data_IF_986398832926
#
_entry.id   IF_986398832926
#
_cell.length_a   1.000
_cell.length_b   1.000
_cell.length_c   1.000
_cell.angle_alpha   90.00
_cell.angle_beta   90.00
_cell.angle_gamma   90.00
#
_symmetry.space_group_name_H-M   'P 1'
#
loop_
_entity.id
_entity.type
_entity.pdbx_description
1 polymer ?
#
# COMPACT_ATOMS: atom_id res chain seq x y z
N UNK A 1 -2.79 5.59 10.71
CA UNK A 1 -3.64 4.98 9.35
C UNK A 1 -3.22 4.09 8.69
N UNK A 2 -3.53 2.65 8.55
CA UNK A 2 -2.54 2.24 7.78
C UNK A 2 -3.02 2.49 5.90
N UNK A 3 -2.14 2.06 5.37
CA UNK A 3 -2.47 2.33 3.90
C UNK A 3 -3.44 1.52 2.93
N UNK A 4 -3.88 0.12 3.15
CA UNK A 4 -5.22 -0.29 3.16
C UNK A 4 -6.19 -0.16 3.53
N UNK A 5 -6.67 0.77 4.80
CA UNK A 5 -7.19 1.64 5.35
C UNK A 5 -7.43 2.70 4.37
N UNK A 6 -6.55 3.60 3.64
CA UNK A 6 -6.00 4.32 3.05
C UNK A 6 -6.66 4.30 1.56
N UNK A 7 -6.29 3.58 0.82
CA UNK A 7 -6.66 2.80 -0.50
C UNK A 7 -8.41 2.63 -0.51
N UNK A 8 -9.03 2.03 0.80
CA UNK A 8 -10.30 1.64 1.28
C UNK A 8 -11.40 3.12 1.06
N UNK A 9 -10.68 4.27 1.82
CA UNK A 9 -11.41 5.42 1.72
C UNK A 9 -11.00 6.22 0.47
N UNK A 10 -9.96 6.23 -0.46
CA UNK A 10 -9.95 6.78 -1.69
C UNK A 10 -10.83 6.34 -2.27
N UNK A 11 -11.47 4.63 -2.12
CA UNK A 11 -12.39 3.70 -3.21
C UNK A 11 -13.91 4.64 -2.81
N UNK A 12 -13.70 5.13 -1.72
CA UNK A 12 -15.32 5.04 -0.75
C UNK A 12 -15.67 6.59 -1.35
N UNK A 13 -14.82 7.38 -1.68
CA UNK A 13 -14.26 8.56 -2.41
C UNK A 13 -14.89 8.92 -3.67
N UNK A 14 -14.31 7.97 -4.20
CA UNK A 14 -14.48 7.67 -6.01
C UNK A 14 -16.16 7.34 -5.96
N UNK A 15 -16.29 6.06 -5.22
CA UNK A 15 -17.77 5.99 -5.59
C UNK A 15 -18.62 6.98 -5.33
N UNK A 16 -18.56 7.42 -4.25
CA UNK A 16 -19.53 8.48 -3.91
C UNK A 16 -19.44 9.88 -4.72
N UNK A 17 -18.12 10.23 -5.43
CA UNK A 17 -17.96 11.05 -6.75
C UNK A 17 -19.33 10.33 -7.88
N UNK A 18 -19.03 9.04 -8.35
CA UNK A 18 -19.69 8.38 -9.15
C UNK A 18 -21.04 8.79 -8.94
N UNK A 19 -21.79 8.34 -7.21
CA UNK A 19 -22.99 8.28 -7.14
C UNK A 19 -23.72 9.80 -7.44
N UNK A 20 -22.70 10.74 -7.73
CA UNK A 20 -23.61 12.33 -7.25
C UNK A 20 -23.17 12.74 -8.53
N UNK A 21 -22.59 11.78 -9.68
CA UNK A 21 -22.20 12.36 -11.20
C UNK A 21 -23.39 11.42 -12.36
N UNK A 22 -24.06 10.44 -11.46
CA UNK A 22 -24.34 9.47 -12.25
C UNK A 22 -26.04 10.11 -12.96
N UNK A 23 -26.45 10.77 -12.69
CA UNK A 23 -27.70 11.74 -13.72
C UNK A 23 -27.24 12.88 -14.57
N UNK A 24 -26.32 13.41 -13.80
CA UNK A 24 -25.86 14.80 -14.39
C UNK A 24 -24.56 14.78 -15.72
N UNK A 25 -23.33 13.98 -15.11
CA UNK A 25 -22.37 13.41 -16.25
C UNK A 25 -22.22 12.75 -16.06
N UNK A 26 -22.78 11.16 -16.93
CA UNK A 26 -22.85 9.80 -17.25
C UNK A 26 -21.18 9.18 -17.16
N UNK A 27 -20.13 9.90 -17.77
CA UNK A 27 -19.18 9.75 -18.60
C UNK A 27 -17.84 9.99 -17.19
N UNK A 28 -18.15 11.34 -16.80
CA UNK A 28 -17.45 11.32 -14.97
C UNK A 28 -17.86 10.37 -14.03
N UNK A 29 -19.04 10.20 -13.88
CA UNK A 29 -19.31 9.00 -13.22
C UNK A 29 -19.22 7.50 -13.21
N UNK A 30 -18.58 7.42 -14.38
CA UNK A 30 -17.90 5.84 -14.82
C UNK A 30 -16.87 5.94 -15.22
N UNK A 31 -15.93 7.47 -15.38
CA UNK A 31 -14.58 7.23 -15.00
C UNK A 31 -14.09 7.24 -13.33
N UNK A 32 -15.07 7.43 -12.13
CA UNK A 32 -15.03 8.03 -11.19
C UNK A 32 -14.88 6.48 -10.03
N UNK A 33 -16.22 5.74 -10.88
CA UNK A 33 -16.27 4.27 -11.00
C UNK A 33 -15.55 3.32 -10.80
N UNK A 34 -14.60 3.89 -12.17
CA UNK A 34 -13.36 2.94 -12.70
C UNK A 34 -12.38 3.18 -11.93
N UNK A 35 -12.19 4.28 -11.28
CA UNK A 35 -11.09 4.79 -9.77
C UNK A 35 -11.39 3.63 -8.69
N UNK A 36 -12.37 3.71 -8.32
CA UNK A 36 -13.05 2.76 -7.14
C UNK A 36 -12.96 1.49 -7.59
N UNK A 37 -12.92 1.23 -8.67
CA UNK A 37 -12.88 -0.11 -9.20
C UNK A 37 -11.43 -0.89 -9.08
N UNK A 38 -10.50 0.17 -9.52
CA UNK A 38 -8.97 -0.02 -9.60
C UNK A 38 -7.95 -0.05 -8.38
N UNK A 39 -8.82 0.90 -7.25
CA UNK A 39 -8.49 0.79 -5.62
C UNK A 39 -8.71 -0.08 -5.50
N UNK A 40 -10.04 -0.53 -5.58
CA UNK A 40 -10.53 -2.09 -4.92
C UNK A 40 -9.49 -2.96 -5.27
N UNK A 41 -9.10 -3.63 -6.81
CA UNK A 41 -8.44 -4.53 -7.20
C UNK A 41 -6.91 -4.36 -6.35
N UNK A 42 -6.38 -2.69 -6.87
CA UNK A 42 -4.87 -2.91 -6.06
C UNK A 42 -5.18 -3.37 -4.28
N UNK A 43 -5.84 -3.20 -3.86
CA UNK A 43 -6.26 -4.17 -2.41
C UNK A 43 -6.23 -4.98 -2.24
N UNK A 44 -6.96 -5.63 -2.87
CA UNK A 44 -7.04 -7.15 -3.25
C UNK A 44 -5.85 -7.70 -3.64
N UNK A 45 -4.81 -7.17 -4.90
CA UNK A 45 -3.69 -7.66 -5.52
C UNK A 45 -2.67 -7.78 -3.76
N UNK A 46 -2.53 -6.50 -3.61
CA UNK A 46 -1.27 -6.50 -2.43
C UNK A 46 -1.93 -7.13 -1.51
N UNK A 47 -3.20 -7.84 -0.99
CA UNK A 47 -3.27 -8.75 0.05
C UNK A 47 -2.84 -10.23 -0.86
N UNK A 48 -3.63 -10.68 -1.96
CA UNK A 48 -3.07 -11.97 -2.62
C UNK A 48 -1.06 -11.65 -2.67
N UNK A 49 -0.77 -10.94 -2.89
CA UNK A 49 1.02 -10.66 -2.59
C UNK A 49 1.58 -11.32 -1.98
N UNK A 50 1.14 -10.66 -0.86
CA UNK A 50 1.35 -11.20 0.75
C UNK A 50 1.08 -12.39 0.93
N UNK A 51 0.06 -13.22 0.76
CA UNK A 51 0.01 -15.02 0.49
C UNK A 51 0.65 -15.74 -0.52
N UNK A 52 1.56 -15.36 -1.44
CA UNK A 52 2.59 -15.89 -2.39
C UNK A 52 3.96 -15.16 -2.29
N UNK A 53 3.90 -14.58 -1.43
CA UNK A 53 5.66 -13.67 -1.33
C UNK A 53 6.57 -15.42 -0.67
N UNK A 54 5.87 -15.96 0.13
CA UNK A 54 6.40 -17.23 0.79
C UNK A 54 6.58 -18.60 -0.34
N UNK A 55 5.33 -18.71 -1.38
CA UNK A 55 4.86 -19.66 -2.14
C UNK A 55 5.70 -19.56 -3.50
N UNK A 56 5.27 -18.28 -4.79
CA UNK A 56 5.57 -18.10 -5.10
C UNK A 56 6.20 -16.35 -5.36
N UNK A 57 7.63 -16.69 -5.26
CA UNK A 57 8.63 -14.98 -5.09
C UNK A 57 7.82 -14.16 -6.52
N UNK A 58 8.12 -14.88 -7.40
CA UNK A 58 8.02 -14.02 -9.12
C UNK A 58 6.75 -13.69 -9.42
N UNK A 59 5.58 -14.24 -8.61
CA UNK A 59 4.42 -14.43 -8.87
C UNK A 59 3.60 -13.35 -7.70
N UNK A 60 4.69 -13.05 -6.50
CA UNK A 60 4.27 -11.89 -5.59
C UNK A 60 4.76 -10.71 -6.30
N UNK A 61 5.79 -10.61 -6.86
CA UNK A 61 6.58 -9.07 -7.32
C UNK A 61 5.44 -8.83 -8.74
N UNK A 62 5.08 -9.84 -9.70
CA UNK A 62 4.23 -9.48 -10.59
C UNK A 62 2.99 -8.78 -9.93
N UNK A 63 2.47 -9.63 -9.15
CA UNK A 63 1.27 -9.07 -8.24
C UNK A 63 1.68 -6.87 -7.69
N UNK A 64 2.33 -6.92 -7.37
CA UNK A 64 3.13 -5.99 -6.59
C UNK A 64 3.19 -4.64 -7.61
N UNK A 65 3.90 -5.06 -9.03
CA UNK A 65 3.76 -4.49 -10.01
C UNK A 65 2.27 -3.88 -10.80
N UNK A 66 1.68 -4.69 -10.92
CA UNK A 66 0.61 -4.66 -11.09
C UNK A 66 -0.39 -3.37 -10.19
N UNK A 67 0.14 -3.74 -8.86
CA UNK A 67 -0.57 -2.76 -7.78
C UNK A 67 -0.17 -1.27 -7.62
N UNK A 68 1.11 -1.61 -7.90
CA UNK A 68 1.58 0.15 -8.67
C UNK A 68 1.35 0.92 -9.65
N UNK A 69 0.45 0.07 -10.71
CA UNK A 69 0.07 0.64 -12.39
C UNK A 69 -1.18 1.14 -11.85
N UNK A 70 -1.89 0.85 -10.61
CA UNK A 70 -3.58 0.66 -10.34
C UNK A 70 -3.44 1.75 -9.21
N UNK A 71 -2.67 1.68 -8.21
CA UNK A 71 -2.57 2.77 -7.06
C UNK A 71 -1.38 3.43 -6.99
N UNK A 72 -0.23 3.29 -7.58
CA UNK A 72 0.84 3.80 -7.50
C UNK A 72 1.78 2.98 -6.45
N UNK A 73 2.97 3.70 -5.56
CA UNK A 73 3.45 2.90 -5.16
C UNK A 73 3.04 3.25 -3.54
N UNK A 74 3.35 1.94 -3.16
CA UNK A 74 2.64 1.87 -1.97
C UNK A 74 3.77 1.43 -0.92
N UNK A 75 3.43 1.82 0.18
CA UNK A 75 4.71 1.62 1.55
C UNK A 75 4.55 0.64 1.64
N UNK A 76 3.23 -0.22 1.88
CA UNK A 76 2.62 -1.33 2.55
C UNK A 76 3.20 -2.51 1.52
N UNK A 77 3.83 -2.00 0.28
CA UNK A 77 4.37 -3.27 -0.43
C UNK A 77 5.82 -3.36 -0.13
N UNK A 78 6.88 -2.54 0.48
CA UNK A 78 7.84 -2.77 0.26
C UNK A 78 8.24 -3.62 1.52
N UNK A 79 7.44 -4.10 2.57
CA UNK A 79 8.10 -5.76 3.19
C UNK A 79 8.03 -6.90 2.38
N UNK A 80 6.72 -6.87 1.48
CA UNK A 80 6.28 -7.87 0.41
C UNK A 80 7.23 -7.80 -0.42
N UNK A 81 7.72 -6.86 -1.05
CA UNK A 81 8.50 -6.95 -2.31
C UNK A 81 9.89 -7.42 -1.39
N UNK A 82 10.39 -7.28 -0.28
CA UNK A 82 11.84 -7.57 0.48
C UNK A 82 11.79 -8.74 0.92
N UNK A 83 10.16 -9.40 1.14
CA UNK A 83 10.20 -10.98 1.52
C UNK A 83 10.30 -11.77 0.55
N UNK A 84 9.52 -11.69 -0.91
CA UNK A 84 9.95 -12.20 -1.89
C UNK A 84 11.34 -12.27 -3.07
N UNK A 85 12.49 -11.07 -2.78
CA UNK A 85 13.25 -10.85 -2.75
C UNK A 85 13.99 -11.98 -2.09
N UNK A 86 13.98 -12.12 -1.25
CA UNK A 86 14.78 -12.55 0.14
C UNK A 86 14.16 -14.11 -0.68
N UNK A 87 13.12 -14.63 -0.63
CA UNK A 87 12.64 -16.04 -0.86
C UNK A 87 13.48 -16.66 -2.31
N UNK A 88 13.86 -15.65 -3.21
CA UNK A 88 14.75 -15.55 -4.33
C UNK A 88 16.42 -15.26 -3.93
N UNK A 89 16.74 -15.17 -3.00
CA UNK A 89 18.32 -15.16 -2.64
C UNK A 89 18.67 -13.70 -2.87
N UNK A 90 17.78 -12.84 -3.50
CA UNK A 90 18.28 -11.58 -3.81
C UNK A 90 18.27 -10.56 -2.77
N UNK A 91 19.43 -10.91 -1.37
CA UNK A 91 19.30 -10.26 -0.48
C UNK A 91 20.22 -8.43 -0.41
N UNK A 92 20.71 -8.03 -1.60
CA UNK A 92 20.89 -6.86 -1.66
C UNK A 92 19.72 -6.39 -1.54
N UNK A 93 18.70 -6.63 -2.72
CA UNK A 93 17.56 -5.79 -3.29
C UNK A 93 16.58 -6.00 -1.62
N UNK A 94 16.66 -6.79 -1.64
CA UNK A 94 15.35 -7.12 -0.11
C UNK A 94 16.17 -6.36 0.89
N UNK A 95 17.43 -5.92 1.68
CA UNK A 95 17.85 -5.00 2.15
C UNK A 95 17.34 -3.62 1.85
N UNK A 96 17.52 -3.38 0.43
CA UNK A 96 17.34 -2.16 0.12
C UNK A 96 15.44 -1.78 0.11
N UNK A 97 14.80 -2.49 0.28
CA UNK A 97 13.69 -2.77 0.49
C UNK A 97 13.01 -2.45 1.81
N UNK A 98 13.85 -3.55 2.88
CA UNK A 98 13.64 -3.35 4.48
C UNK A 98 14.35 -1.76 4.65
N UNK A 99 15.27 -1.67 4.30
CA UNK A 99 16.24 -0.11 4.66
C UNK A 99 15.14 1.65 4.39
N UNK A 100 14.23 1.06 3.48
CA UNK A 100 12.98 1.70 3.31
C UNK A 100 11.80 1.56 4.31
N UNK A 101 11.51 0.38 4.92
CA UNK A 101 10.92 0.02 5.31
C UNK A 101 10.80 0.39 6.75
N UNK A 102 12.11 0.80 7.26
CA UNK A 102 12.99 1.36 8.52
C UNK A 102 12.07 2.94 8.61
N UNK A 103 13.04 3.25 7.33
CA UNK A 103 13.30 5.20 7.52
C UNK A 103 11.72 5.25 7.33
N UNK A 104 10.94 4.81 7.02
CA UNK A 104 9.46 5.06 6.49
C UNK A 104 8.64 5.01 8.23
N UNK A 105 9.56 3.78 9.26
CA UNK A 105 8.53 3.78 10.24
C UNK A 105 9.42 4.75 11.07
N UNK A 106 10.31 5.11 11.55
CA UNK A 106 11.68 5.97 11.76
C UNK A 106 10.51 7.55 11.49
N UNK A 107 10.62 7.62 10.70
CA UNK A 107 9.53 9.16 10.05
C UNK A 107 7.94 9.50 11.07
N UNK A 108 7.55 8.20 11.66
CA UNK A 108 6.11 7.92 11.59
C UNK A 108 5.99 7.78 13.47
N UNK A 109 7.46 7.34 13.76
CA UNK A 109 7.48 7.18 15.36
C UNK A 109 7.23 8.78 16.05
N UNK A 110 6.21 9.01 16.68
CA UNK A 110 6.33 9.97 17.80
C UNK A 110 7.66 10.46 18.27
N UNK A 111 8.03 11.15 18.29
CA UNK A 111 9.20 12.21 19.31
C UNK A 111 9.41 11.54 20.42
N UNK A 112 10.79 10.84 20.56
CA UNK A 112 10.72 10.35 22.18
C UNK A 112 10.90 11.49 22.99
N UNK A 113 9.89 11.05 23.66
CA UNK A 113 9.29 12.62 24.93
C UNK A 113 10.70 12.53 25.64
N UNK A 114 11.64 13.44 25.96
CA UNK A 114 13.35 13.46 26.40
C UNK A 114 12.97 12.78 27.96
N UNK A 115 13.93 12.07 27.84
CA UNK A 115 13.69 11.13 29.83
C UNK A 115 14.11 12.10 30.94
N UNK A 116 13.69 13.58 30.80
CA UNK A 116 13.81 14.41 31.42
C UNK A 116 12.50 14.12 32.74
N UNK A 117 11.56 13.66 32.16
CA UNK A 117 10.09 14.08 32.77
C UNK A 117 9.97 12.54 33.91
N UNK A 118 11.39 11.71 33.96
CA UNK A 118 10.83 10.47 35.07
C UNK A 118 11.82 10.73 36.10
N UNK A 119 12.87 11.87 36.51
CA UNK A 119 13.17 12.39 37.85
C UNK A 119 12.75 13.13 38.72
N UNK A 120 11.19 13.33 39.06
CA UNK A 120 10.80 14.23 39.74
C UNK A 120 9.39 13.28 40.15
N UNK A 121 10.09 12.34 41.45
CA UNK A 121 9.11 11.80 42.06
C UNK A 121 9.65 10.92 43.70
#
# INVERSE_FOLDING_TARGET
MDELTQLEQRARRARARGDALRSTTPGQAARAYGECAELLLARCLLVAAREEAARSPLRALALLRRVEELAGTLRAAWPVAAAAYLALGEEEIASSFLARTLAERARRAPPLAPASLLATA
#
